data_IF_506059730609
#
_entry.id   IF_506059730609
#
_cell.length_a   1.000
_cell.length_b   1.000
_cell.length_c   1.000
_cell.angle_alpha   90.00
_cell.angle_beta   90.00
_cell.angle_gamma   90.00
#
_symmetry.space_group_name_H-M   'P 1'
#
loop_
_entity.id
_entity.type
_entity.pdbx_description
1 polymer ?
#
# COMPACT_ATOMS: atom_id res chain seq x y z
N UNK A 1 10.96 -54.39 -21.83
CA UNK A 1 10.08 -53.37 -21.65
C UNK A 1 10.55 -51.63 -21.57
N UNK A 2 11.51 -51.52 -22.43
CA UNK A 2 11.74 -49.89 -21.64
C UNK A 2 10.80 -48.84 -21.35
N UNK A 3 10.51 -48.43 -20.53
CA UNK A 3 9.38 -47.03 -20.96
C UNK A 3 10.37 -45.88 -20.14
N UNK A 4 11.40 -45.23 -21.64
CA UNK A 4 11.58 -44.11 -21.62
C UNK A 4 10.65 -42.87 -21.62
N UNK A 5 10.51 -43.01 -20.37
CA UNK A 5 9.60 -41.19 -20.21
C UNK A 5 10.15 -40.27 -20.29
N UNK A 6 9.92 -39.68 -21.73
CA UNK A 6 10.91 -38.82 -22.03
C UNK A 6 9.77 -37.31 -21.71
N UNK A 7 10.44 -37.14 -20.82
CA UNK A 7 9.63 -35.54 -20.18
C UNK A 7 10.15 -34.79 -20.88
N UNK A 8 9.95 -34.33 -22.06
CA UNK A 8 10.20 -32.75 -22.99
C UNK A 8 10.29 -32.13 -21.86
N UNK A 9 11.18 -31.08 -21.53
CA UNK A 9 11.47 -30.01 -21.31
C UNK A 9 9.98 -28.99 -21.65
N UNK A 10 9.56 -27.97 -21.37
CA UNK A 10 8.93 -27.12 -21.80
C UNK A 10 9.23 -26.22 -22.97
N UNK A 11 8.47 -25.72 -23.95
CA UNK A 11 8.93 -24.86 -24.89
C UNK A 11 9.70 -23.68 -24.07
N UNK A 12 10.31 -22.47 -24.96
CA UNK A 12 10.14 -21.19 -24.34
C UNK A 12 9.40 -20.43 -24.37
N UNK A 13 8.39 -20.92 -25.30
CA UNK A 13 6.95 -20.38 -25.04
C UNK A 13 5.89 -21.05 -24.33
N UNK A 14 5.64 -22.20 -24.03
CA UNK A 14 5.09 -22.68 -22.95
C UNK A 14 5.67 -21.76 -21.64
N UNK A 15 6.85 -21.59 -21.31
CA UNK A 15 7.73 -21.29 -20.40
C UNK A 15 7.18 -19.75 -19.99
N UNK A 16 7.13 -18.76 -20.73
CA UNK A 16 6.64 -17.87 -20.88
C UNK A 16 5.04 -17.60 -20.67
N UNK A 17 4.28 -18.91 -21.47
CA UNK A 17 2.49 -18.56 -20.86
C UNK A 17 2.85 -19.05 -19.09
N UNK A 18 3.47 -19.59 -18.89
CA UNK A 18 3.14 -20.40 -17.61
C UNK A 18 3.20 -19.36 -16.38
N UNK A 19 4.20 -18.71 -16.89
CA UNK A 19 4.75 -17.37 -15.80
C UNK A 19 4.02 -16.29 -16.09
N UNK A 20 3.00 -16.05 -17.13
CA UNK A 20 2.28 -14.69 -17.61
C UNK A 20 0.77 -14.94 -16.84
N UNK A 21 0.42 -16.16 -17.15
CA UNK A 21 -0.91 -17.18 -16.31
C UNK A 21 -0.43 -16.53 -14.80
N UNK A 22 0.49 -17.20 -14.19
CA UNK A 22 1.03 -17.02 -12.82
C UNK A 22 0.84 -15.89 -12.16
N UNK A 23 1.22 -14.49 -13.21
CA UNK A 23 1.26 -13.04 -12.88
C UNK A 23 -0.11 -12.97 -12.34
N UNK A 24 -0.87 -12.80 -13.57
CA UNK A 24 -2.61 -13.14 -13.13
C UNK A 24 -3.05 -13.37 -12.31
N UNK A 25 -2.80 -14.66 -11.73
CA UNK A 25 -3.04 -15.15 -10.12
C UNK A 25 -2.78 -14.55 -9.07
N UNK A 26 -1.71 -13.77 -9.25
CA UNK A 26 -0.78 -13.66 -7.53
C UNK A 26 -1.49 -11.84 -7.49
N UNK A 27 -2.37 -11.48 -8.94
CA UNK A 27 -2.70 -9.79 -8.79
C UNK A 27 -4.09 -10.56 -8.58
N UNK A 28 -5.20 -10.79 -9.41
CA UNK A 28 -6.30 -11.27 -8.55
C UNK A 28 -6.00 -11.62 -7.32
N UNK A 29 -5.61 -12.43 -6.84
CA UNK A 29 -5.20 -12.99 -5.77
C UNK A 29 -5.26 -11.51 -4.51
N UNK A 30 -3.84 -11.10 -4.89
CA UNK A 30 -4.10 -9.80 -4.08
C UNK A 30 -5.01 -8.71 -4.07
N UNK A 31 -5.68 -8.69 -5.32
CA UNK A 31 -7.14 -7.47 -5.25
C UNK A 31 -8.29 -8.24 -4.27
N UNK A 32 -8.03 -9.71 -4.17
CA UNK A 32 -9.27 -10.32 -3.46
C UNK A 32 -8.73 -10.39 -1.84
N UNK A 33 -7.49 -10.13 -1.01
CA UNK A 33 -7.28 -9.89 -0.18
C UNK A 33 -7.41 -8.69 0.14
N UNK A 34 -6.64 -7.58 -0.23
CA UNK A 34 -6.81 -5.99 -0.25
C UNK A 34 -8.48 -5.60 -0.15
N UNK A 35 -9.46 -6.28 -1.09
CA UNK A 35 -10.79 -6.08 -0.78
C UNK A 35 -11.58 -6.73 0.79
N UNK A 36 -11.05 -8.06 1.21
CA UNK A 36 -11.32 -8.29 2.16
C UNK A 36 -10.94 -7.58 3.82
N UNK A 37 -9.61 -6.99 3.58
CA UNK A 37 -8.66 -6.13 4.60
C UNK A 37 -9.48 -4.95 4.55
N UNK A 38 -10.08 -4.35 3.44
CA UNK A 38 -10.91 -3.14 3.84
C UNK A 38 -12.48 -3.29 4.26
N UNK A 39 -12.85 -4.70 3.87
CA UNK A 39 -14.20 -4.95 4.75
C UNK A 39 -14.34 -5.64 5.97
N UNK A 40 -13.10 -5.64 6.49
CA UNK A 40 -12.34 -6.60 7.77
C UNK A 40 -12.60 -4.81 8.57
N UNK A 41 -11.94 -3.75 8.35
CA UNK A 41 -11.78 -2.40 9.19
C UNK A 41 -13.01 -1.75 9.35
N UNK A 42 -13.84 -1.83 7.84
CA UNK A 42 -15.30 -1.52 8.19
C UNK A 42 -16.48 -2.34 9.66
N UNK A 43 -15.90 -3.80 9.94
CA UNK A 43 -16.27 -4.06 11.44
C UNK A 43 -15.63 -4.02 12.56
N UNK A 44 -14.85 -3.65 12.11
CA UNK A 44 -13.80 -2.54 13.60
C UNK A 44 -14.90 -1.53 14.23
N UNK A 45 -15.42 -1.20 13.43
CA UNK A 45 -16.46 0.27 13.55
C UNK A 45 -17.32 0.27 14.57
N UNK A 46 -16.73 0.98 16.01
CA UNK A 46 -18.13 0.84 16.93
C UNK A 46 -19.55 1.21 16.61
N UNK A 47 -20.49 0.55 16.88
CA UNK A 47 -22.06 1.12 16.74
C UNK A 47 -22.35 2.35 17.72
N UNK A 48 -22.52 3.03 17.28
CA UNK A 48 -23.24 4.32 18.39
C UNK A 48 -24.26 3.48 18.84
N UNK A 49 -24.54 3.86 20.33
CA UNK A 49 -25.63 3.10 21.46
C UNK A 49 -26.56 4.42 22.19
N UNK A 50 -27.81 4.61 22.18
CA UNK A 50 -28.29 5.65 22.75
C UNK A 50 -29.88 5.28 22.62
N UNK A 51 -30.73 5.51 23.63
CA UNK A 51 -31.92 5.82 23.49
C UNK A 51 -32.82 6.75 23.08
N UNK A 52 -32.02 7.84 22.62
CA UNK A 52 -32.31 9.17 22.07
C UNK A 52 -31.47 10.04 21.51
N UNK A 53 -31.91 10.70 20.42
CA UNK A 53 -30.90 11.51 19.90
C UNK A 53 -29.80 12.13 20.08
N UNK A 54 -30.25 12.55 21.34
CA UNK A 54 -28.89 13.38 21.94
C UNK A 54 -27.81 11.99 22.55
N UNK A 55 -28.19 10.96 23.15
CA UNK A 55 -27.28 10.04 23.33
C UNK A 55 -26.76 9.49 22.48
N UNK A 56 -27.24 9.03 21.28
CA UNK A 56 -26.97 8.27 20.39
C UNK A 56 -25.53 9.20 19.53
N UNK A 57 -25.99 10.18 19.09
CA UNK A 57 -24.97 11.57 18.85
C UNK A 57 -23.51 12.16 19.58
N UNK A 58 -23.83 11.80 21.23
CA UNK A 58 -22.73 11.62 21.75
C UNK A 58 -22.12 10.56 22.05
N UNK A 59 -22.44 9.39 21.68
CA UNK A 59 -21.94 7.87 21.65
C UNK A 59 -20.86 8.24 20.21
N UNK A 60 -21.98 8.40 19.02
CA UNK A 60 -21.28 8.36 18.15
C UNK A 60 -19.70 9.76 18.08
N UNK A 61 -19.88 10.66 19.15
CA UNK A 61 -18.87 12.03 18.98
C UNK A 61 -17.63 10.97 19.75
N UNK A 62 -18.28 10.15 21.31
CA UNK A 62 -16.82 10.15 21.59
C UNK A 62 -16.13 9.09 21.12
N UNK A 63 -16.43 8.43 20.23
CA UNK A 63 -15.60 7.22 19.41
C UNK A 63 -15.06 7.71 18.12
N UNK A 64 -14.85 9.39 18.14
CA UNK A 64 -14.41 10.17 16.86
C UNK A 64 -13.03 9.49 16.55
N UNK A 65 -12.07 9.14 17.61
CA UNK A 65 -10.65 8.89 16.84
C UNK A 65 -10.64 7.03 16.13
N UNK A 66 -12.01 6.36 16.46
CA UNK A 66 -11.77 4.98 16.26
C UNK A 66 -12.17 5.35 14.59
N UNK A 67 -12.82 6.13 14.06
CA UNK A 67 -13.97 6.63 13.24
C UNK A 67 -12.74 7.03 12.13
N UNK A 68 -12.40 8.18 12.96
CA UNK A 68 -10.81 8.71 12.44
C UNK A 68 -9.79 8.08 11.56
N UNK A 69 -9.23 6.92 12.84
CA UNK A 69 -8.34 5.77 12.40
C UNK A 69 -9.22 4.73 11.44
N UNK A 70 -10.41 4.80 11.40
CA UNK A 70 -10.73 4.29 9.88
C UNK A 70 -10.50 4.65 8.66
N UNK A 71 -10.95 6.22 9.06
CA UNK A 71 -11.04 6.61 7.61
C UNK A 71 -9.41 6.94 6.81
N UNK A 72 -8.44 6.79 7.97
CA UNK A 72 -6.92 6.89 7.41
C UNK A 72 -6.43 5.90 6.91
N UNK A 73 -6.77 4.68 7.66
CA UNK A 73 -6.34 3.20 7.06
C UNK A 73 -7.29 3.32 5.93
N UNK A 74 -8.74 3.39 5.63
CA UNK A 74 -8.85 2.79 4.38
C UNK A 74 -8.21 3.51 3.18
N UNK A 75 -7.77 5.22 3.46
CA UNK A 75 -7.18 5.80 2.17
C UNK A 75 -5.60 5.40 2.33
N UNK A 76 -5.62 4.67 3.47
CA UNK A 76 -3.68 4.13 2.68
C UNK A 76 -3.54 3.17 2.38
N UNK A 77 -4.85 1.99 2.54
CA UNK A 77 -4.93 0.84 1.70
C UNK A 77 -5.07 1.21 0.09
N UNK A 78 -6.67 1.54 0.20
CA UNK A 78 -6.65 2.27 -1.19
C UNK A 78 -5.47 3.04 -2.06
N UNK A 79 -4.50 3.53 -1.23
CA UNK A 79 -3.60 4.47 -2.10
C UNK A 79 -2.50 2.94 -2.26
N UNK A 80 -2.77 2.02 -1.46
CA UNK A 80 -1.71 0.64 -1.48
C UNK A 80 -1.95 -0.17 -3.09
N UNK A 81 -3.50 -0.33 -2.90
CA UNK A 81 -4.14 -1.15 -4.21
C UNK A 81 -4.00 0.09 -5.23
N UNK A 82 -4.21 1.22 -5.18
CA UNK A 82 -4.10 1.81 -6.51
C UNK A 82 -2.56 2.08 -7.13
N UNK A 83 -1.73 1.85 -6.29
CA UNK A 83 0.19 1.86 -6.73
C UNK A 83 0.26 0.42 -7.29
N UNK A 84 -0.15 -0.62 -6.73
CA UNK A 84 -0.10 -2.35 -6.82
C UNK A 84 -0.88 -2.06 -8.14
N UNK A 85 -2.09 -1.70 -8.51
CA UNK A 85 -2.49 -2.45 -10.21
C UNK A 85 -2.13 -1.47 -10.79
N UNK A 86 -1.57 0.02 -10.81
CA UNK A 86 -0.79 0.75 -11.49
C UNK A 86 0.76 0.22 -11.78
N UNK A 87 1.63 -0.41 -11.55
CA UNK A 87 2.31 -1.02 -11.39
C UNK A 87 2.28 -2.41 -12.33
N UNK A 88 1.75 -3.38 -11.38
CA UNK A 88 1.35 -4.66 -11.82
C UNK A 88 0.25 -4.97 -12.87
N UNK A 89 -0.42 -3.64 -13.87
CA UNK A 89 -0.85 -4.11 -15.09
C UNK A 89 0.58 -3.87 -16.19
N UNK A 90 1.44 -3.80 -15.65
CA UNK A 90 2.95 -3.76 -16.61
C UNK A 90 3.49 -5.09 -16.86
N UNK A 91 3.41 -5.85 -15.46
CA UNK A 91 4.09 -7.20 -15.11
C UNK A 91 3.40 -8.30 -15.79
N UNK A 92 4.81 -8.95 -16.54
CA UNK A 92 4.01 -10.04 -17.49
C UNK A 92 4.83 -11.20 -16.98
N UNK A 93 5.55 -11.13 -15.92
CA UNK A 93 5.98 -12.19 -15.44
C UNK A 93 6.42 -12.29 -14.08
N UNK A 94 6.78 -13.34 -13.33
CA UNK A 94 6.36 -13.70 -11.60
C UNK A 94 7.79 -14.05 -11.18
N UNK A 95 8.68 -13.86 -10.53
CA UNK A 95 9.94 -14.95 -9.86
C UNK A 95 9.30 -15.16 -8.67
N UNK A 96 9.94 -16.21 -7.95
CA UNK A 96 9.73 -17.06 -6.29
C UNK A 96 9.65 -15.78 -5.62
N UNK A 97 11.04 -14.56 -5.92
CA UNK A 97 11.46 -13.62 -4.62
C UNK A 97 9.64 -12.11 -5.06
N UNK A 98 9.61 -12.11 -6.18
CA UNK A 98 8.08 -11.19 -6.32
C UNK A 98 7.28 -11.78 -5.36
N UNK A 99 7.14 -13.25 -5.50
CA UNK A 99 5.60 -13.44 -5.53
C UNK A 99 6.16 -13.44 -3.77
N UNK A 100 7.14 -13.79 -2.98
CA UNK A 100 7.29 -13.94 -1.63
C UNK A 100 7.09 -12.26 -1.32
N UNK A 101 7.70 -11.37 -1.87
CA UNK A 101 8.05 -9.95 -1.71
C UNK A 101 6.09 -9.70 -1.23
N UNK A 102 5.35 -9.78 -2.77
CA UNK A 102 3.99 -9.52 -2.33
C UNK A 102 3.64 -10.62 -1.26
N UNK A 103 3.37 -11.81 -0.96
CA UNK A 103 2.83 -12.43 -0.02
C UNK A 103 3.14 -11.60 1.31
N UNK A 104 4.39 -11.08 1.47
CA UNK A 104 4.66 -10.68 2.97
C UNK A 104 3.91 -8.86 2.65
N UNK A 105 4.04 -8.44 1.53
CA UNK A 105 3.22 -7.07 1.42
C UNK A 105 1.62 -7.24 1.22
N UNK A 106 1.04 -8.07 1.11
CA UNK A 106 -0.42 -8.80 1.63
C UNK A 106 -0.52 -8.97 2.94
N UNK A 107 0.43 -9.54 3.96
CA UNK A 107 0.35 -9.72 5.32
C UNK A 107 0.58 -7.99 6.32
N UNK A 108 0.92 -7.36 5.51
CA UNK A 108 1.18 -6.26 5.98
C UNK A 108 -0.13 -5.44 6.12
N UNK A 109 -1.18 -5.46 4.86
CA UNK A 109 -2.54 -5.13 4.93
C UNK A 109 -3.68 -6.03 5.29
N UNK A 110 -3.31 -7.03 5.81
CA UNK A 110 -4.19 -7.99 6.33
C UNK A 110 -3.92 -7.41 7.59
N UNK A 111 -2.88 -7.70 8.25
CA UNK A 111 -2.34 -6.67 9.74
C UNK A 111 -3.04 -5.60 10.00
N UNK A 112 -2.73 -4.72 8.65
CA UNK A 112 -3.74 -2.69 8.66
C UNK A 112 -4.89 -3.03 9.75
N UNK A 113 -6.21 -3.66 9.09
CA UNK A 113 -7.37 -3.66 10.47
C UNK A 113 -6.99 -3.63 11.76
N UNK A 114 -5.99 -4.98 12.46
CA UNK A 114 -6.05 -4.85 13.79
C UNK A 114 -5.07 -3.70 14.19
N UNK A 115 -4.17 -3.09 13.62
CA UNK A 115 -3.59 -2.32 13.82
C UNK A 115 -4.72 -0.58 14.18
N UNK A 116 -5.38 -0.53 13.00
CA UNK A 116 -6.06 0.57 13.23
C UNK A 116 -7.26 0.36 14.60
N UNK A 117 -7.39 -0.89 15.07
CA UNK A 117 -8.53 -0.94 15.92
C UNK A 117 -7.17 -0.31 17.46
N UNK A 118 -6.10 -0.94 17.66
CA UNK A 118 -4.89 -0.94 17.82
C UNK A 118 -4.78 0.74 18.32
N UNK A 119 -4.64 1.71 16.93
CA UNK A 119 -4.20 3.02 17.50
C UNK A 119 -5.53 3.82 17.76
N UNK A 120 -7.06 3.51 16.88
CA UNK A 120 -8.34 3.90 17.86
C UNK A 120 -8.44 4.12 19.30
N UNK A 121 -8.03 2.90 19.56
CA UNK A 121 -8.31 2.52 21.22
C UNK A 121 -7.57 3.10 22.35
N UNK A 122 -7.89 3.03 23.56
CA UNK A 122 -7.34 4.24 24.84
C UNK A 122 -6.12 3.63 25.10
N UNK A 123 -5.46 4.66 26.08
CA UNK A 123 -4.25 4.06 26.77
C UNK A 123 -2.89 4.46 26.15
N UNK A 124 -1.60 3.86 25.94
CA UNK A 124 -0.46 4.84 25.45
C UNK A 124 -0.33 4.88 24.25
N UNK A 125 -0.35 6.51 23.77
CA UNK A 125 -0.88 6.85 22.76
C UNK A 125 0.20 6.64 22.19
N UNK A 126 1.72 6.87 22.78
CA UNK A 126 2.76 6.16 21.32
C UNK A 126 2.92 5.30 21.44
N UNK A 127 2.76 3.89 21.96
CA UNK A 127 3.04 3.15 21.39
C UNK A 127 2.13 2.28 20.02
N UNK A 128 0.66 2.83 20.81
CA UNK A 128 -0.33 2.82 19.58
C UNK A 128 0.34 3.23 18.60
N UNK A 129 0.98 4.25 18.15
CA UNK A 129 0.86 5.15 17.47
C UNK A 129 2.10 4.64 16.48
N UNK A 130 2.71 4.19 17.51
CA UNK A 130 4.53 3.67 16.66
C UNK A 130 4.20 2.01 15.98
N UNK A 131 3.05 1.64 16.53
CA UNK A 131 2.86 0.26 16.09
C UNK A 131 2.45 0.66 14.70
N UNK A 132 0.83 1.22 14.50
CA UNK A 132 0.21 1.42 13.52
C UNK A 132 1.18 2.55 12.15
N UNK A 133 2.31 3.38 12.51
CA UNK A 133 3.85 3.73 11.90
C UNK A 133 4.29 3.22 11.35
N UNK A 134 4.68 1.62 11.99
CA UNK A 134 5.88 0.85 11.80
C UNK A 134 5.12 -0.03 10.49
N UNK A 135 4.14 -0.89 10.92
CA UNK A 135 3.03 -1.66 9.87
C UNK A 135 2.97 -1.28 8.67
N UNK A 136 2.48 0.33 8.87
CA UNK A 136 2.37 1.12 7.45
C UNK A 136 3.89 1.16 6.64
N UNK A 137 4.80 1.50 7.32
CA UNK A 137 6.39 1.84 6.96
C UNK A 137 6.46 0.83 6.32
N UNK A 138 6.56 -0.70 6.86
CA UNK A 138 7.03 -1.78 6.30
C UNK A 138 5.94 -2.31 4.70
N UNK A 139 4.95 -2.17 5.37
CA UNK A 139 4.03 -1.93 3.57
C UNK A 139 4.89 -1.43 2.89
N UNK A 140 5.55 0.12 2.98
CA UNK A 140 5.80 0.85 2.03
C UNK A 140 7.19 0.37 1.38
N UNK A 141 7.43 -0.17 2.54
CA UNK A 141 9.17 -0.71 2.24
C UNK A 141 8.93 -1.87 1.47
N UNK A 142 7.98 -2.43 1.48
CA UNK A 142 7.96 -3.73 0.96
C UNK A 142 7.31 -3.72 -0.48
N UNK A 143 6.52 -2.70 -0.80
CA UNK A 143 5.95 -2.26 -2.12
C UNK A 143 7.00 -2.03 -2.81
N UNK A 144 8.30 -1.39 -2.31
CA UNK A 144 9.28 -0.69 -3.20
C UNK A 144 10.12 -1.84 -3.56
N UNK A 145 10.29 -2.70 -2.52
CA UNK A 145 11.21 -3.93 -2.95
C UNK A 145 10.27 -4.73 -4.29
N UNK A 146 9.05 -4.58 -3.86
CA UNK A 146 8.23 -5.74 -5.19
C UNK A 146 8.64 -4.65 -6.39
N UNK A 147 8.72 -2.93 -6.57
CA UNK A 147 8.98 -2.36 -8.06
C UNK A 147 10.01 -2.56 -8.15
N UNK A 148 11.31 -2.36 -7.14
CA UNK A 148 12.70 -2.92 -7.50
C UNK A 148 12.68 -3.77 -8.08
N UNK A 149 12.32 -5.18 -7.29
CA UNK A 149 12.62 -6.37 -8.34
C UNK A 149 12.10 -6.94 -9.70
N UNK A 150 10.53 -6.29 -9.75
CA UNK A 150 10.03 -5.66 -11.16
C UNK A 150 11.33 -5.32 -12.13
N UNK A 151 11.96 -4.15 -11.37
CA UNK A 151 13.00 -3.37 -12.66
C UNK A 151 14.17 -4.30 -12.51
N UNK A 152 14.41 -4.89 -11.37
CA UNK A 152 16.05 -5.45 -11.99
C UNK A 152 15.97 -6.37 -12.76
N UNK A 153 14.94 -7.50 -12.38
CA UNK A 153 14.78 -8.85 -13.31
C UNK A 153 14.17 -8.53 -14.60
N UNK A 154 13.58 -6.89 -15.10
CA UNK A 154 13.17 -7.23 -16.54
C UNK A 154 11.50 -7.84 -16.42
N UNK A 155 11.09 -7.84 -15.48
CA UNK A 155 9.52 -9.12 -14.95
C UNK A 155 8.40 -7.75 -15.91
N UNK A 156 8.36 -6.65 -16.54
CA UNK A 156 7.71 -5.66 -16.92
C UNK A 156 7.37 -5.48 -18.36
N UNK A 157 6.60 -5.66 -18.98
CA UNK A 157 6.44 -5.83 -20.34
C UNK A 157 7.10 -4.88 -21.04
N UNK A 158 7.84 -5.48 -22.65
CA UNK A 158 8.86 -4.68 -23.11
C UNK A 158 7.99 -3.40 -23.65
N UNK A 159 9.06 -1.90 -23.69
CA UNK A 159 8.05 -1.02 -24.01
C UNK A 159 7.65 -0.18 -22.52
N UNK A 160 7.42 -0.72 -20.93
CA UNK A 160 7.01 0.09 -20.68
C UNK A 160 7.63 1.52 -20.09
N UNK A 161 7.02 2.43 -19.79
CA UNK A 161 7.77 3.79 -19.83
C UNK A 161 8.57 3.87 -18.41
N UNK A 162 9.80 4.34 -18.32
CA UNK A 162 10.64 4.03 -16.90
C UNK A 162 10.25 4.98 -16.02
N UNK A 163 8.98 6.23 -16.14
CA UNK A 163 8.82 6.63 -15.63
C UNK A 163 7.44 6.17 -14.51
N UNK A 164 6.67 5.35 -14.73
CA UNK A 164 5.63 4.32 -14.44
C UNK A 164 6.67 4.22 -12.86
N UNK A 165 7.28 3.68 -13.03
CA UNK A 165 7.82 2.49 -12.15
C UNK A 165 8.59 3.45 -10.90
N UNK A 166 9.40 4.31 -11.77
CA UNK A 166 10.19 5.70 -11.09
C UNK A 166 9.23 6.21 -10.33
N UNK A 167 8.20 6.51 -10.57
CA UNK A 167 6.82 7.78 -10.35
C UNK A 167 6.14 7.11 -9.05
N UNK A 168 6.26 5.61 -9.32
CA UNK A 168 5.40 4.47 -8.05
C UNK A 168 6.44 4.08 -6.85
N UNK A 169 7.81 4.57 -6.84
CA UNK A 169 8.75 4.43 -6.16
C UNK A 169 8.92 5.61 -5.25
N UNK A 170 9.02 6.62 -6.49
CA UNK A 170 8.98 8.17 -5.47
C UNK A 170 7.55 8.21 -4.36
N UNK A 171 6.40 8.40 -4.80
CA UNK A 171 5.00 8.41 -4.63
C UNK A 171 5.17 7.50 -3.19
N UNK A 172 4.94 6.51 -2.91
CA UNK A 172 5.03 5.22 -1.95
C UNK A 172 6.50 5.95 -1.35
N UNK A 173 7.34 6.29 -1.37
CA UNK A 173 8.68 6.47 -0.87
C UNK A 173 8.67 7.95 0.18
N UNK A 174 7.64 8.49 -0.80
CA UNK A 174 7.10 10.04 0.29
C UNK A 174 5.90 9.38 1.50
N UNK A 175 4.87 9.13 1.40
CA UNK A 175 4.36 8.33 1.96
C UNK A 175 4.86 7.43 3.39
N UNK A 176 6.01 6.49 2.57
CA UNK A 176 7.06 5.97 3.74
C UNK A 176 7.34 6.97 4.74
N UNK A 177 8.25 7.46 4.41
CA UNK A 177 9.27 8.80 4.68
C UNK A 177 7.95 9.92 5.60
N UNK A 178 6.95 10.07 5.37
CA UNK A 178 5.80 10.83 6.29
C UNK A 178 5.59 9.68 7.40
N UNK A 179 5.66 8.51 7.31
CA UNK A 179 5.31 7.31 8.33
C UNK A 179 6.56 7.38 9.58
N UNK A 180 7.82 7.20 8.96
CA UNK A 180 9.05 7.06 9.32
C UNK A 180 8.93 8.20 9.91
N UNK A 181 9.21 9.80 9.70
CA UNK A 181 8.83 10.85 10.19
C UNK A 181 8.08 11.42 11.50
N UNK A 182 7.22 10.51 11.26
CA UNK A 182 6.19 10.82 12.52
C UNK A 182 6.30 10.32 13.55
N UNK A 183 7.02 8.77 13.69
CA UNK A 183 7.57 8.12 14.91
C UNK A 183 7.99 8.88 15.95
N UNK A 184 9.58 9.86 15.40
CA UNK A 184 10.05 10.53 16.64
C UNK A 184 9.11 12.14 16.97
N UNK A 185 8.28 12.61 16.11
CA UNK A 185 7.42 13.74 16.15
C UNK A 185 6.40 13.63 16.78
N UNK A 186 5.66 12.05 16.95
CA UNK A 186 4.99 11.23 17.99
C UNK A 186 5.68 11.77 19.32
N UNK A 187 6.56 11.17 19.98
CA UNK A 187 7.10 11.83 20.82
C UNK A 187 6.82 13.08 21.62
N UNK A 188 6.84 13.85 20.82
CA UNK A 188 7.10 15.42 21.36
C UNK A 188 5.66 16.10 21.04
N UNK A 189 4.47 15.65 20.17
CA UNK A 189 3.37 15.63 19.70
C UNK A 189 2.28 15.35 19.49
N UNK A 190 1.01 15.24 19.60
CA UNK A 190 -0.23 14.35 19.33
C UNK A 190 -0.07 14.66 17.82
N UNK A 191 -0.19 15.75 17.51
CA UNK A 191 -0.28 16.54 15.92
C UNK A 191 0.42 15.34 14.76
N UNK A 192 1.24 14.01 15.18
CA UNK A 192 2.52 13.57 14.86
C UNK A 192 1.60 13.09 13.18
N UNK A 193 0.30 12.92 13.08
CA UNK A 193 -0.27 12.04 12.26
C UNK A 193 -0.85 13.05 10.77
N UNK A 194 -0.67 14.57 11.05
CA UNK A 194 -0.39 15.05 10.22
C UNK A 194 1.12 15.24 9.21
N UNK A 195 1.68 14.26 9.79
CA UNK A 195 2.62 14.16 8.76
C UNK A 195 2.95 13.30 7.70
N UNK A 196 1.61 12.53 8.08
CA UNK A 196 1.02 11.52 7.20
C UNK A 196 0.09 11.99 5.64
N UNK A 197 0.00 13.27 5.72
CA UNK A 197 -0.96 14.31 5.10
C UNK A 197 -0.03 15.16 3.93
N UNK A 198 1.23 15.94 5.19
CA UNK A 198 1.74 17.16 5.10
C UNK A 198 2.47 16.35 3.87
N UNK A 199 3.52 15.35 4.05
CA UNK A 199 4.60 15.31 3.36
C UNK A 199 4.50 14.14 2.11
N UNK A 200 3.54 13.88 1.80
CA UNK A 200 3.16 13.18 0.64
C UNK A 200 2.24 14.74 -0.41
N UNK A 201 1.87 15.26 0.18
CA UNK A 201 0.79 16.61 -0.32
C UNK A 201 1.94 17.38 -0.75
N UNK A 202 2.55 17.85 -0.32
CA UNK A 202 4.00 18.90 0.00
C UNK A 202 5.02 18.31 -1.85
N UNK A 203 5.20 16.79 -1.86
CA UNK A 203 5.76 16.50 -3.02
C UNK A 203 4.92 16.20 -3.99
N UNK A 204 3.54 16.42 -4.04
CA UNK A 204 2.67 16.48 -4.89
C UNK A 204 2.45 18.06 -5.50
N UNK A 205 2.71 18.89 -4.57
CA UNK A 205 2.66 20.63 -4.77
C UNK A 205 3.78 20.88 -5.60
N UNK A 206 5.35 20.20 -5.10
CA UNK A 206 6.41 20.70 -5.80
C UNK A 206 6.64 20.43 -7.30
N UNK A 207 5.80 18.53 -7.27
CA UNK A 207 5.89 18.12 -8.58
C UNK A 207 5.23 18.77 -9.57
N UNK A 208 4.40 19.45 -9.23
CA UNK A 208 3.32 20.23 -10.07
C UNK A 208 3.41 21.46 -10.16
N UNK A 209 4.58 22.41 -9.46
CA UNK A 209 5.27 23.59 -9.96
C UNK A 209 6.27 23.32 -10.85
N UNK A 210 6.98 22.30 -10.64
CA UNK A 210 8.27 21.76 -11.68
C UNK A 210 7.70 21.60 -13.01
N UNK A 211 6.29 20.90 -12.89
CA UNK A 211 6.52 20.73 -14.44
C UNK A 211 5.72 22.06 -15.24
N UNK A 212 4.79 22.88 -14.29
CA UNK A 212 4.58 24.10 -15.21
C UNK A 212 5.96 25.01 -15.02
N UNK A 213 6.75 24.94 -14.47
CA UNK A 213 7.98 26.11 -14.87
C UNK A 213 8.87 25.10 -15.67
N UNK A 214 8.92 24.24 -16.25
CA UNK A 214 9.07 23.04 -17.14
C UNK A 214 8.36 23.51 -18.56
N UNK A 215 7.05 24.01 -18.74
CA UNK A 215 6.38 24.33 -19.65
C UNK A 215 6.30 25.77 -19.88
N UNK A 216 7.07 26.50 -18.99
CA UNK A 216 6.86 28.22 -19.39
C UNK A 216 8.57 28.50 -19.31
N UNK A 217 9.20 27.45 -20.44
CA UNK A 217 10.31 28.06 -20.47
C UNK A 217 10.45 29.43 -22.00
N UNK A 218 11.76 29.82 -21.72
CA UNK A 218 11.70 31.00 -22.35
C UNK A 218 11.29 31.29 -24.15
N UNK A 219 9.87 31.59 -24.06
CA UNK A 219 9.75 32.57 -25.44
C UNK A 219 10.58 33.99 -25.77
N UNK A 220 11.46 33.01 -26.61
CA UNK A 220 12.45 33.79 -27.18
C UNK A 220 12.37 33.90 -28.97
#
# INVERSE_FOLDING_TARGET
>A
MDVSTDQELPSQDEDMEIRAVSGDRLTFFGDAVVAIALTLLALELPVPEGSTNSELWHSATSHRESYLAFMISFVVIAAHWRSHHRVFRYVTATNSRLTALTMYWLLTLVITPFATDVIGGEGAFQARFVFYAAVQFASCLLFILMVREVRRDGLQRAGTPPEVLTRSIRGIGMVALGFLVSIPVSLVTHWAYLCWIVVPVADTVVDRRRSRSAQQGPAD
#
